data_IF_389945443455
#
_entry.id   IF_389945443455
#
_cell.length_a   1.000
_cell.length_b   1.000
_cell.length_c   1.000
_cell.angle_alpha   90.00
_cell.angle_beta   90.00
_cell.angle_gamma   90.00
#
_symmetry.space_group_name_H-M   'P 1'
#
loop_
_entity.id
_entity.type
_entity.pdbx_description
1 polymer ?
#
# COMPACT_ATOMS: atom_id res chain seq x y z
N UNK A 1 42.36 29.99 -51.01
CA UNK A 1 42.71 30.30 -49.69
C UNK A 1 41.86 29.71 -49.00
N UNK A 2 41.87 29.09 -47.71
CA UNK A 2 41.29 28.16 -47.60
C UNK A 2 39.55 28.10 -47.27
N UNK A 3 39.25 27.17 -47.87
CA UNK A 3 37.66 26.60 -47.35
C UNK A 3 38.08 25.98 -46.16
N UNK A 4 37.40 26.61 -44.75
CA UNK A 4 37.42 26.14 -43.55
C UNK A 4 36.19 24.88 -43.87
N UNK A 5 36.55 23.42 -43.24
CA UNK A 5 35.54 22.91 -42.89
C UNK A 5 34.82 23.52 -41.36
N UNK A 6 33.73 23.47 -41.13
CA UNK A 6 33.41 23.96 -39.69
C UNK A 6 32.97 22.73 -39.72
N UNK A 7 33.54 22.50 -38.92
CA UNK A 7 33.68 21.10 -38.05
C UNK A 7 32.36 20.66 -37.87
N UNK A 8 32.07 19.02 -38.06
CA UNK A 8 30.48 18.63 -37.69
C UNK A 8 31.19 18.27 -36.52
N UNK A 9 30.67 18.83 -35.37
CA UNK A 9 30.21 19.00 -34.09
C UNK A 9 28.69 18.21 -34.46
N UNK A 10 29.11 17.31 -34.79
CA UNK A 10 27.76 16.17 -34.12
C UNK A 10 28.44 15.44 -33.13
N UNK A 11 28.02 16.15 -32.10
CA UNK A 11 28.53 16.03 -30.39
C UNK A 11 27.13 15.26 -30.24
N UNK A 12 27.44 13.86 -30.18
CA UNK A 12 26.87 12.18 -29.48
C UNK A 12 25.97 12.80 -28.74
N UNK A 13 24.98 12.04 -29.65
CA UNK A 13 23.59 11.40 -28.60
C UNK A 13 23.80 11.21 -26.80
N UNK A 14 23.27 12.12 -26.52
CA UNK A 14 22.73 12.78 -25.31
C UNK A 14 22.00 11.54 -24.60
N UNK A 15 21.75 10.17 -25.51
CA UNK A 15 21.20 9.62 -24.51
C UNK A 15 21.05 9.84 -23.09
N UNK A 16 20.71 10.42 -22.75
CA UNK A 16 20.06 10.82 -21.21
C UNK A 16 19.04 10.04 -21.12
N UNK A 17 18.90 8.22 -21.05
CA UNK A 17 19.65 7.95 -20.34
C UNK A 17 19.62 8.00 -18.85
N UNK A 18 18.96 9.19 -18.65
CA UNK A 18 18.23 9.04 -17.02
C UNK A 18 16.84 9.04 -16.90
N UNK A 19 16.58 7.46 -17.68
CA UNK A 19 15.15 7.37 -16.71
C UNK A 19 15.40 7.34 -15.56
N UNK A 20 14.97 8.35 -14.54
CA UNK A 20 14.32 8.20 -13.51
C UNK A 20 13.36 7.23 -13.06
N UNK A 21 13.41 6.08 -13.37
CA UNK A 21 13.40 4.98 -13.00
C UNK A 21 13.36 5.23 -11.17
N UNK A 22 13.06 6.46 -10.63
CA UNK A 22 12.70 6.44 -9.03
C UNK A 22 12.42 4.83 -8.83
N UNK A 23 12.86 3.68 -8.12
CA UNK A 23 12.81 2.36 -7.94
C UNK A 23 11.81 2.61 -6.76
N UNK A 24 10.48 3.26 -6.82
CA UNK A 24 9.66 3.17 -5.67
C UNK A 24 9.74 1.62 -5.22
N UNK A 25 10.67 1.67 -3.89
CA UNK A 25 10.46 0.33 -3.10
C UNK A 25 8.81 1.13 -2.77
N UNK A 26 8.13 0.27 -3.28
CA UNK A 26 6.39 0.43 -2.71
C UNK A 26 6.47 -0.76 -1.84
N UNK A 27 7.18 -0.76 -0.19
CA UNK A 27 6.80 -0.87 0.63
C UNK A 27 5.27 -0.59 0.97
N UNK A 28 4.74 -1.96 0.64
CA UNK A 28 3.26 -2.12 0.24
C UNK A 28 2.82 -1.48 1.31
N UNK A 29 1.75 -0.28 0.79
CA UNK A 29 0.96 0.90 1.39
C UNK A 29 -0.24 -0.52 1.31
N UNK A 30 -0.43 -0.79 3.21
CA UNK A 30 -1.60 -1.73 3.11
C UNK A 30 -2.67 -0.71 2.40
N UNK A 31 -3.35 -1.19 2.03
CA UNK A 31 -4.79 -0.11 0.67
C UNK A 31 -5.28 0.15 1.87
N UNK A 32 -6.10 1.46 1.82
CA UNK A 32 -7.18 1.97 2.36
C UNK A 32 -8.56 0.67 1.83
N UNK A 33 -8.43 -0.28 0.99
CA UNK A 33 -9.04 -0.91 0.66
C UNK A 33 -9.07 -2.06 1.35
N UNK A 34 -7.95 -2.72 1.69
CA UNK A 34 -7.63 -3.57 2.60
C UNK A 34 -8.07 -3.44 4.15
N UNK A 35 -7.85 -2.32 4.47
CA UNK A 35 -8.02 -1.68 6.14
C UNK A 35 -9.59 -1.62 5.71
N UNK A 36 -10.10 -1.09 4.91
CA UNK A 36 -11.89 -0.68 4.71
C UNK A 36 -12.35 -2.24 5.15
N UNK A 37 -11.72 -3.33 4.61
CA UNK A 37 -12.15 -5.14 4.21
C UNK A 37 -12.14 -5.22 5.35
N UNK A 38 -10.73 -5.34 6.46
CA UNK A 38 -10.82 -5.82 7.27
C UNK A 38 -11.42 -5.31 8.95
N UNK A 39 -11.65 -3.85 8.21
CA UNK A 39 -12.33 -3.43 9.77
C UNK A 39 -13.98 -3.86 9.84
N UNK A 40 -14.20 -4.14 8.47
CA UNK A 40 -15.80 -4.80 8.19
C UNK A 40 -15.86 -6.55 8.90
N UNK A 41 -15.02 -6.80 8.78
CA UNK A 41 -14.77 -8.63 8.85
C UNK A 41 -14.65 -8.42 10.53
N UNK A 42 -13.53 -7.43 11.38
CA UNK A 42 -13.18 -7.12 12.58
C UNK A 42 -14.76 -6.74 13.44
N UNK A 43 -15.41 -6.02 12.62
CA UNK A 43 -16.84 -5.17 12.98
C UNK A 43 -18.04 -6.37 13.74
N UNK A 44 -18.26 -7.34 12.54
CA UNK A 44 -18.59 -7.96 12.37
C UNK A 44 -18.35 -9.34 13.66
N UNK A 45 -17.10 -9.69 13.53
CA UNK A 45 -16.56 -10.49 14.37
C UNK A 45 -16.47 -10.21 15.81
N UNK A 46 -16.40 -9.17 16.24
CA UNK A 46 -16.73 -8.86 17.76
C UNK A 46 -18.21 -8.65 17.85
N UNK A 47 -18.87 -7.99 16.87
CA UNK A 47 -19.99 -8.00 17.52
C UNK A 47 -20.76 -9.12 17.66
N UNK A 48 -20.32 -10.46 17.16
CA UNK A 48 -20.84 -11.65 17.25
C UNK A 48 -20.26 -12.18 18.56
N UNK A 49 -19.11 -12.11 19.06
CA UNK A 49 -18.75 -12.17 20.26
C UNK A 49 -19.35 -11.69 21.36
N UNK A 50 -19.61 -10.33 21.25
CA UNK A 50 -20.17 -9.59 22.37
C UNK A 50 -21.77 -10.39 22.37
N UNK A 51 -22.87 -10.49 21.68
CA UNK A 51 -23.88 -11.01 21.30
C UNK A 51 -23.44 -12.53 22.08
N UNK A 52 -22.28 -13.32 21.80
CA UNK A 52 -21.97 -14.51 22.45
C UNK A 52 -21.58 -14.69 23.73
N UNK A 53 -21.13 -14.07 24.02
CA UNK A 53 -20.40 -13.48 25.60
C UNK A 53 -21.49 -13.07 26.47
N UNK A 54 -22.78 -12.09 25.88
CA UNK A 54 -23.63 -11.74 26.61
C UNK A 54 -24.97 -12.77 26.74
N UNK A 55 -24.87 -13.60 26.11
CA UNK A 55 -25.78 -14.89 25.89
C UNK A 55 -25.26 -16.04 27.08
N UNK A 56 -23.90 -16.49 27.45
CA UNK A 56 -23.08 -16.76 27.98
C UNK A 56 -23.08 -16.51 29.31
N UNK A 57 -23.02 -15.18 29.80
CA UNK A 57 -23.17 -14.42 30.77
C UNK A 57 -24.46 -14.15 31.29
N UNK A 58 -25.34 -14.35 30.69
CA UNK A 58 -27.01 -14.19 30.79
C UNK A 58 -27.48 -15.51 30.84
N UNK A 59 -26.74 -16.97 30.97
CA UNK A 59 -27.19 -18.02 31.37
C UNK A 59 -27.00 -17.91 32.84
N UNK A 60 -27.91 -17.94 33.96
CA UNK A 60 -27.85 -17.89 35.20
C UNK A 60 -27.04 -18.81 35.82
N UNK A 61 -26.58 -19.87 35.40
CA UNK A 61 -25.45 -20.50 35.85
C UNK A 61 -23.92 -20.00 35.71
N UNK A 62 -23.91 -18.45 35.65
CA UNK A 62 -22.74 -18.03 35.88
C UNK A 62 -22.90 -16.71 36.68
N UNK A 63 -24.40 -16.41 37.44
CA UNK A 63 -24.72 -15.78 37.98
C UNK A 63 -24.08 -16.21 39.47
N UNK A 64 -23.77 -16.02 40.29
CA UNK A 64 -22.65 -15.86 41.42
C UNK A 64 -22.40 -16.79 42.19
N UNK A 65 -21.25 -17.18 42.47
CA UNK A 65 -21.37 -17.80 43.84
C UNK A 65 -20.53 -16.70 45.01
#
# INVERSE_FOLDING_TARGET
>A
MATEPKAAAENVKIDLLEDDDEFEINEGMFDDQDLGFFANFLGIFIFVLVIAYHYVMADPKYEGN
#
